data_IF_548830697570
#
_entry.id   IF_548830697570
#
_cell.length_a   1.000
_cell.length_b   1.000
_cell.length_c   1.000
_cell.angle_alpha   90.00
_cell.angle_beta   90.00
_cell.angle_gamma   90.00
#
_symmetry.space_group_name_H-M   'P 1'
#
loop_
_entity.id
_entity.type
_entity.pdbx_description
1 polymer ?
#
# COMPACT_ATOMS: atom_id res chain seq x y z
N UNK A 1 28.84 -11.97 -1.16
CA UNK A 1 28.35 -12.73 -1.55
C UNK A 1 27.18 -13.59 -0.64
N UNK A 2 26.32 -13.84 -0.90
CA UNK A 2 25.14 -13.83 0.76
C UNK A 2 24.92 -15.31 0.66
N UNK A 3 24.77 -16.21 1.46
CA UNK A 3 24.30 -17.55 1.64
C UNK A 3 23.04 -17.76 2.73
N UNK A 4 21.80 -18.45 2.37
CA UNK A 4 21.87 -18.43 1.05
C UNK A 4 21.13 -17.56 0.26
N UNK A 5 21.25 -17.33 -1.71
CA UNK A 5 20.61 -16.75 -2.05
C UNK A 5 19.34 -16.58 -1.97
N UNK A 6 18.85 -15.35 -2.50
CA UNK A 6 17.29 -15.06 -2.69
C UNK A 6 17.43 -14.45 -4.03
N UNK A 7 16.52 -14.76 -4.38
CA UNK A 7 15.85 -14.02 -6.21
C UNK A 7 15.01 -12.95 -5.95
N UNK A 8 15.27 -11.45 -6.27
CA UNK A 8 14.44 -10.19 -6.17
C UNK A 8 14.04 -10.45 -7.27
N UNK A 9 14.31 -10.54 -8.93
CA UNK A 9 13.65 -10.44 -9.76
C UNK A 9 13.27 -11.56 -10.50
N UNK A 10 12.63 -11.66 -11.55
CA UNK A 10 12.17 -12.93 -12.43
C UNK A 10 11.70 -12.02 -13.46
N UNK A 11 12.32 -12.80 -15.03
CA UNK A 11 11.87 -12.23 -16.46
C UNK A 11 10.63 -12.94 -16.54
N UNK A 12 10.83 -14.23 -16.59
CA UNK A 12 9.91 -15.09 -17.06
C UNK A 12 8.97 -16.02 -16.05
N UNK A 13 8.50 -15.76 -15.00
CA UNK A 13 7.57 -15.94 -13.83
C UNK A 13 6.93 -17.00 -14.59
N UNK A 14 5.92 -16.75 -15.58
CA UNK A 14 4.73 -18.10 -15.59
C UNK A 14 5.01 -18.31 -17.28
N UNK A 15 6.62 -18.61 -17.27
CA UNK A 15 7.16 -18.91 -18.92
C UNK A 15 8.04 -19.83 -18.39
N UNK A 16 8.52 -20.70 -17.65
CA UNK A 16 9.67 -21.09 -17.11
C UNK A 16 10.48 -22.26 -18.58
N UNK A 17 11.70 -22.42 -18.44
CA UNK A 17 12.61 -22.86 -19.51
C UNK A 17 12.61 -24.28 -18.89
N UNK A 18 11.82 -25.22 -19.78
CA UNK A 18 12.18 -26.93 -18.98
C UNK A 18 13.28 -27.23 -19.11
N UNK A 19 14.00 -26.77 -20.21
CA UNK A 19 14.99 -27.67 -20.53
C UNK A 19 16.81 -27.04 -19.78
N UNK A 20 17.63 -27.21 -19.72
CA UNK A 20 18.83 -26.97 -19.10
C UNK A 20 19.63 -25.81 -19.76
N UNK A 21 19.12 -25.66 -21.54
CA UNK A 21 20.20 -24.55 -22.24
C UNK A 21 18.79 -23.28 -22.39
N UNK A 22 19.46 -22.36 -21.70
CA UNK A 22 18.55 -20.67 -22.18
C UNK A 22 19.83 -19.50 -22.68
N UNK A 23 19.28 -18.66 -23.53
CA UNK A 23 19.81 -17.70 -23.79
C UNK A 23 19.32 -16.34 -23.87
N UNK A 24 19.73 -15.19 -23.54
CA UNK A 24 19.54 -14.27 -23.31
C UNK A 24 20.20 -13.31 -24.13
N UNK A 25 19.45 -12.76 -25.12
CA UNK A 25 19.99 -11.62 -26.26
C UNK A 25 19.15 -10.59 -26.18
N UNK A 26 20.62 -9.20 -26.41
CA UNK A 26 20.19 -7.98 -26.53
C UNK A 26 19.97 -8.04 -28.11
N UNK A 27 18.74 -7.93 -28.48
CA UNK A 27 18.23 -8.05 -30.34
C UNK A 27 18.41 -6.24 -30.42
N UNK A 28 18.39 -6.25 -31.70
CA UNK A 28 18.43 -4.78 -32.63
C UNK A 28 17.27 -3.96 -32.10
N UNK A 29 17.32 -2.64 -31.46
CA UNK A 29 16.66 -1.81 -31.33
C UNK A 29 16.23 -1.60 -29.55
N UNK A 30 16.88 -2.81 -28.93
CA UNK A 30 16.88 -2.49 -27.46
C UNK A 30 16.04 -3.66 -26.76
N UNK A 31 15.82 -4.39 -27.80
CA UNK A 31 14.85 -5.59 -27.21
C UNK A 31 15.47 -6.49 -26.29
N UNK A 32 15.18 -6.94 -25.07
CA UNK A 32 15.78 -8.20 -24.56
C UNK A 32 14.94 -9.25 -24.65
N UNK A 33 16.00 -10.24 -25.28
CA UNK A 33 14.77 -11.62 -25.60
C UNK A 33 15.41 -13.00 -25.24
N UNK A 34 14.72 -13.65 -24.12
CA UNK A 34 15.24 -14.63 -23.42
C UNK A 34 14.66 -15.85 -24.36
N UNK A 35 15.16 -16.30 -24.41
CA UNK A 35 15.02 -17.45 -25.60
C UNK A 35 15.33 -19.23 -25.12
N UNK A 36 14.31 -20.27 -25.19
CA UNK A 36 14.72 -21.70 -24.95
C UNK A 36 15.51 -22.50 -26.19
N UNK A 37 16.27 -23.60 -25.83
CA UNK A 37 16.86 -24.52 -26.25
C UNK A 37 16.79 -24.84 -27.90
N UNK A 38 15.13 -24.24 -28.45
CA UNK A 38 14.74 -24.17 -30.01
C UNK A 38 14.96 -23.20 -30.46
N UNK A 39 14.87 -22.03 -29.84
CA UNK A 39 15.43 -20.90 -30.47
C UNK A 39 14.07 -20.32 -30.13
N UNK A 40 12.76 -21.03 -29.67
CA UNK A 40 11.48 -20.57 -29.14
C UNK A 40 11.63 -18.95 -28.44
N UNK A 41 11.46 -17.61 -28.15
CA UNK A 41 11.23 -16.82 -27.29
C UNK A 41 10.32 -17.13 -26.40
N UNK A 42 10.62 -17.33 -25.06
CA UNK A 42 10.54 -17.53 -23.81
C UNK A 42 9.60 -15.90 -23.09
N UNK A 43 10.46 -15.35 -23.27
CA UNK A 43 9.79 -13.98 -22.66
C UNK A 43 11.03 -12.88 -23.53
N UNK A 44 10.33 -11.39 -23.74
CA UNK A 44 11.01 -10.37 -23.82
C UNK A 44 10.27 -8.88 -23.45
N UNK A 45 11.58 -7.91 -23.95
CA UNK A 45 10.66 -6.60 -23.07
C UNK A 45 9.70 -5.95 -23.93
N UNK A 46 9.51 -6.51 -25.04
CA UNK A 46 8.38 -6.17 -25.91
C UNK A 46 8.47 -4.54 -25.97
N UNK A 47 9.48 -3.70 -25.91
CA UNK A 47 9.79 -2.11 -26.03
C UNK A 47 9.74 -1.99 -27.35
N UNK A 48 8.69 -0.91 -27.43
CA UNK A 48 8.44 -0.19 -28.90
C UNK A 48 9.27 0.56 -29.60
N UNK A 49 10.73 0.45 -28.98
CA UNK A 49 12.08 1.59 -28.53
C UNK A 49 12.71 1.58 -30.39
N UNK A 50 13.02 2.65 -31.11
CA UNK A 50 14.17 2.32 -31.89
C UNK A 50 15.56 2.89 -31.45
N UNK A 51 16.12 1.94 -30.39
CA UNK A 51 17.45 2.34 -29.92
C UNK A 51 18.62 1.96 -30.81
N UNK A 52 19.01 2.82 -30.92
CA UNK A 52 20.62 3.02 -32.04
C UNK A 52 21.83 2.25 -30.97
N UNK A 53 22.39 1.33 -31.28
CA UNK A 53 23.59 0.83 -30.83
C UNK A 53 22.73 0.52 -28.75
N UNK A 54 22.08 -0.42 -29.01
CA UNK A 54 21.84 -0.39 -27.15
C UNK A 54 23.00 -1.19 -26.57
N UNK A 55 22.70 -1.02 -25.22
CA UNK A 55 23.16 -1.37 -24.15
C UNK A 55 22.47 -2.16 -23.17
N UNK A 56 22.65 -3.51 -22.64
CA UNK A 56 21.51 -3.91 -21.58
C UNK A 56 23.04 -3.62 -20.10
N UNK A 57 22.76 -3.01 -18.79
CA UNK A 57 23.48 -2.66 -17.79
C UNK A 57 22.73 -3.45 -16.45
N UNK A 58 23.31 -4.06 -15.66
CA UNK A 58 22.92 -4.36 -14.13
C UNK A 58 23.74 -3.00 -13.66
N UNK A 59 23.08 -2.49 -12.88
CA UNK A 59 23.29 -1.29 -11.88
C UNK A 59 23.48 -1.91 -10.53
N UNK A 60 24.32 -1.33 -9.58
CA UNK A 60 24.52 -1.49 -8.66
C UNK A 60 22.94 -1.37 -7.42
N UNK A 61 22.53 -1.22 -7.94
CA UNK A 61 20.97 -0.90 -7.49
C UNK A 61 20.43 -2.02 -7.68
N UNK A 62 20.73 -3.18 -8.20
CA UNK A 62 20.07 -3.77 -8.86
C UNK A 62 19.15 -3.68 -10.08
N UNK A 63 18.88 -2.57 -10.79
CA UNK A 63 17.98 -2.15 -11.86
C UNK A 63 19.02 -2.92 -12.97
N UNK A 64 18.51 -4.13 -13.42
CA UNK A 64 18.49 -4.18 -15.04
C UNK A 64 17.83 -3.27 -16.11
N UNK A 65 19.04 -2.18 -16.93
CA UNK A 65 18.11 -1.45 -17.86
C UNK A 65 18.47 -1.55 -18.76
N UNK A 66 17.84 -1.18 -20.11
CA UNK A 66 18.53 -1.06 -21.51
C UNK A 66 18.35 0.57 -21.67
N UNK A 67 19.41 0.85 -22.45
CA UNK A 67 19.46 2.09 -23.12
C UNK A 67 20.47 2.54 -24.45
N UNK A 68 20.01 3.38 -25.20
CA UNK A 68 19.99 3.49 -26.24
C UNK A 68 21.57 4.81 -26.12
N UNK A 69 22.21 4.43 -27.77
CA UNK A 69 23.15 5.42 -27.61
C UNK A 69 23.16 7.16 -27.62
N UNK A 70 24.25 7.72 -26.65
CA UNK A 70 24.23 9.26 -27.35
C UNK A 70 23.47 10.22 -26.14
N UNK A 71 22.60 9.62 -25.27
CA UNK A 71 21.75 10.26 -24.46
C UNK A 71 21.78 9.83 -23.19
N UNK A 72 21.92 8.40 -22.27
CA UNK A 72 21.48 7.66 -21.96
C UNK A 72 20.18 7.64 -21.16
N UNK A 73 19.36 7.76 -22.36
CA UNK A 73 17.74 7.50 -22.44
C UNK A 73 17.10 5.72 -22.24
N UNK A 74 17.24 5.32 -21.36
CA UNK A 74 16.32 4.35 -20.68
C UNK A 74 15.29 4.29 -21.73
N UNK A 75 15.04 3.09 -22.32
CA UNK A 75 14.39 2.39 -23.05
C UNK A 75 13.13 1.49 -22.25
N UNK A 76 14.10 0.74 -21.52
CA UNK A 76 13.83 -0.58 -20.70
C UNK A 76 14.07 -0.30 -19.22
N UNK A 77 13.69 -0.82 -18.54
CA UNK A 77 13.83 -0.97 -17.22
C UNK A 77 13.10 -2.19 -15.83
N UNK A 78 14.00 -3.26 -15.47
CA UNK A 78 13.43 -4.17 -14.62
C UNK A 78 12.61 -3.43 -13.46
N UNK A 79 13.03 -2.08 -13.21
CA UNK A 79 12.80 -1.53 -11.82
C UNK A 79 10.94 -0.99 -11.88
N UNK A 80 10.75 -1.35 -13.43
CA UNK A 80 9.15 -1.07 -13.57
C UNK A 80 8.27 -1.92 -14.11
N UNK A 81 8.87 -3.59 -14.38
CA UNK A 81 8.17 -4.56 -14.04
C UNK A 81 8.24 -5.64 -12.50
N UNK A 82 7.99 -4.92 -11.44
CA UNK A 82 8.41 -5.78 -10.45
C UNK A 82 7.60 -7.08 -10.03
N UNK A 83 8.82 -7.72 -9.10
CA UNK A 83 7.89 -9.43 -8.97
C UNK A 83 7.31 -9.30 -7.64
N UNK A 84 7.57 -9.89 -6.49
CA UNK A 84 7.73 -10.27 -5.38
C UNK A 84 7.88 -9.47 -4.59
N UNK A 85 9.42 -8.62 -4.71
CA UNK A 85 10.22 -7.74 -4.23
C UNK A 85 10.34 -6.87 -4.88
N UNK A 86 9.92 -5.53 -3.41
CA UNK A 86 10.58 -4.45 -3.40
C UNK A 86 11.93 -3.94 -2.91
N UNK A 87 12.87 -3.61 -3.78
CA UNK A 87 13.89 -2.83 -3.62
C UNK A 87 14.22 -1.65 -2.89
N UNK A 88 14.91 -0.97 -2.66
CA UNK A 88 15.64 0.08 -2.42
C UNK A 88 16.02 1.04 -3.74
N UNK A 89 15.36 2.48 -3.72
CA UNK A 89 15.42 3.02 -5.21
C UNK A 89 14.42 2.14 -6.22
N UNK A 90 13.50 1.60 -5.75
CA UNK A 90 12.65 1.28 -6.70
C UNK A 90 11.36 2.14 -6.77
N UNK A 91 10.24 2.62 -7.49
CA UNK A 91 8.62 3.05 -7.54
C UNK A 91 7.92 2.08 -7.27
N UNK A 92 7.11 1.75 -6.50
CA UNK A 92 5.74 1.17 -5.92
C UNK A 92 4.41 2.19 -6.29
N UNK A 93 3.78 1.98 -7.04
CA UNK A 93 2.37 2.65 -7.80
C UNK A 93 2.33 3.27 -9.00
N UNK A 94 1.44 3.84 -9.73
CA UNK A 94 0.29 4.12 -11.07
C UNK A 94 1.68 5.38 -11.52
N UNK A 95 1.85 4.84 -12.73
CA UNK A 95 2.45 6.61 -13.89
C UNK A 95 1.10 6.88 -14.22
N UNK A 96 0.06 8.02 -13.62
CA UNK A 96 -0.66 8.13 -14.85
C UNK A 96 -0.77 8.58 -16.42
N UNK A 97 0.28 9.08 -16.41
CA UNK A 97 0.45 9.31 -17.86
C UNK A 97 0.70 8.32 -18.97
N UNK A 98 1.53 6.99 -18.56
CA UNK A 98 1.23 5.72 -19.24
C UNK A 98 0.53 5.22 -18.83
N UNK A 99 -0.27 4.63 -17.94
CA UNK A 99 -1.25 3.96 -17.54
C UNK A 99 -0.05 2.86 -16.15
N UNK A 100 1.10 2.80 -16.14
CA UNK A 100 2.06 1.46 -15.87
C UNK A 100 1.40 1.82 -14.53
N UNK A 101 1.29 0.29 -13.76
CA UNK A 101 1.09 -0.15 -12.64
C UNK A 101 2.25 -0.68 -12.33
N UNK A 102 3.20 -0.71 -11.00
CA UNK A 102 4.53 -1.39 -10.70
C UNK A 102 3.39 -1.68 -9.51
N UNK A 103 3.42 -2.85 -9.19
CA UNK A 103 2.66 -3.44 -8.29
C UNK A 103 3.31 -4.89 -7.60
N UNK A 104 3.34 -5.55 -6.63
CA UNK A 104 4.45 -6.65 -6.13
C UNK A 104 3.26 -7.73 -6.28
N UNK A 105 3.62 -8.62 -6.89
CA UNK A 105 2.77 -10.13 -7.00
C UNK A 105 3.54 -11.27 -6.19
N UNK A 106 2.90 -11.73 -5.15
CA UNK A 106 3.58 -13.20 -4.57
C UNK A 106 3.94 -13.89 -5.71
N UNK A 107 4.62 -15.02 -5.32
CA UNK A 107 4.94 -16.21 -5.76
C UNK A 107 4.12 -17.48 -5.30
N UNK A 108 3.37 -18.39 -6.46
CA UNK A 108 2.66 -19.17 -5.87
C UNK A 108 3.45 -20.35 -4.92
N UNK A 109 4.52 -20.08 -4.90
CA UNK A 109 5.34 -20.80 -3.25
C UNK A 109 6.90 -20.12 -3.12
N UNK A 110 7.14 -20.90 -2.14
CA UNK A 110 8.74 -20.33 -1.83
C UNK A 110 9.53 -20.74 -3.05
N UNK A 111 9.36 -22.10 -3.67
CA UNK A 111 9.97 -22.58 -4.66
C UNK A 111 9.30 -22.51 -6.02
N UNK A 112 8.50 -21.65 -6.55
CA UNK A 112 7.86 -21.25 -7.60
C UNK A 112 7.42 -20.20 -7.38
N UNK A 113 8.43 -19.53 -8.60
CA UNK A 113 8.35 -18.03 -8.66
C UNK A 113 7.15 -17.71 -9.51
N UNK A 114 6.34 -18.53 -10.35
CA UNK A 114 5.32 -17.97 -11.19
C UNK A 114 4.27 -17.13 -10.31
N UNK A 115 3.37 -16.55 -11.06
CA UNK A 115 2.63 -15.66 -10.35
C UNK A 115 1.74 -15.93 -9.39
N UNK A 116 1.69 -16.08 -7.97
CA UNK A 116 0.63 -16.47 -7.07
C UNK A 116 -0.53 -15.34 -6.77
N UNK A 117 -1.15 -15.65 -6.01
CA UNK A 117 -2.63 -15.08 -5.72
C UNK A 117 -2.74 -14.00 -4.97
N UNK A 118 -1.90 -13.33 -4.43
CA UNK A 118 -1.32 -12.21 -3.59
C UNK A 118 -0.96 -11.15 -4.65
N UNK A 119 -1.41 -10.09 -4.60
CA UNK A 119 -0.52 -8.72 -5.05
C UNK A 119 -0.89 -7.60 -4.04
N UNK A 120 -0.02 -6.68 -4.14
CA UNK A 120 -0.09 -5.67 -3.61
C UNK A 120 0.12 -4.35 -4.26
N UNK A 121 -0.70 -3.69 -4.43
CA UNK A 121 -0.66 -2.19 -5.22
C UNK A 121 -1.55 -1.07 -4.83
N UNK A 122 -1.45 0.26 -5.39
CA UNK A 122 -2.03 1.18 -4.56
C UNK A 122 -3.24 1.30 -5.69
N UNK A 123 -4.35 1.93 -4.95
CA UNK A 123 -5.41 2.47 -5.83
C UNK A 123 -5.91 3.49 -5.77
N UNK A 124 -5.67 4.27 -6.98
CA UNK A 124 -5.91 5.83 -6.95
C UNK A 124 -7.32 6.02 -6.45
N UNK A 125 -8.19 5.52 -6.49
CA UNK A 125 -9.39 6.07 -5.80
C UNK A 125 -10.07 6.40 -4.99
N UNK A 126 -10.29 7.79 -4.67
CA UNK A 126 -10.55 8.95 -3.47
C UNK A 126 -9.01 9.61 -2.93
N UNK A 127 -8.61 9.06 -1.57
CA UNK A 127 -6.84 9.08 -1.66
C UNK A 127 -6.43 8.13 -1.92
N UNK A 128 -5.14 8.26 -2.59
CA UNK A 128 -4.62 7.22 -2.66
C UNK A 128 -4.37 6.15 -1.53
N UNK A 129 -3.92 4.74 -1.82
CA UNK A 129 -4.17 3.73 -0.48
C UNK A 129 -3.44 2.68 -1.32
N UNK A 130 -2.47 1.98 -0.76
CA UNK A 130 -2.19 0.87 -1.13
C UNK A 130 -3.05 -0.52 -0.59
N UNK A 131 -3.54 -1.31 -0.93
CA UNK A 131 -4.02 -2.85 -0.87
C UNK A 131 -3.08 -3.72 -0.87
N UNK A 132 -3.46 -5.15 -0.09
CA UNK A 132 -2.99 -6.71 -0.36
C UNK A 132 -4.58 -7.01 -0.44
N UNK A 133 -4.03 -7.31 -1.49
CA UNK A 133 -5.44 -8.35 -2.69
C UNK A 133 -5.46 -10.17 -2.36
N UNK A 134 -6.17 -10.55 -1.94
CA UNK A 134 -6.36 -12.09 -2.61
C UNK A 134 -7.73 -12.38 -3.82
N UNK A 135 -6.88 -12.59 -4.77
CA UNK A 135 -7.97 -12.69 -5.87
C UNK A 135 -9.00 -11.98 -6.13
N UNK A 136 -8.78 -11.06 -5.66
CA UNK A 136 -9.60 -9.57 -5.43
C UNK A 136 -10.34 -9.45 -4.47
N UNK A 137 -9.91 -10.38 -3.59
CA UNK A 137 -10.65 -9.94 -1.74
C UNK A 137 -9.45 -9.10 -1.47
N UNK A 138 -9.72 -7.96 -0.79
CA UNK A 138 -9.13 -7.25 -0.13
C UNK A 138 -8.57 -8.10 1.59
N UNK A 139 -7.48 -7.85 1.73
CA UNK A 139 -7.02 -8.60 2.76
C UNK A 139 -6.12 -7.67 3.89
N UNK A 140 -5.34 -6.49 3.31
CA UNK A 140 -5.04 -5.44 4.13
C UNK A 140 -5.16 -3.89 3.36
N UNK A 141 -5.54 -3.34 4.17
CA UNK A 141 -4.81 -1.89 3.54
C UNK A 141 -3.67 -0.79 4.63
N UNK A 142 -3.39 -0.44 3.75
CA UNK A 142 -1.94 0.64 4.04
C UNK A 142 -2.59 1.59 4.59
N UNK A 143 -3.33 2.44 4.32
CA UNK A 143 -4.06 3.98 4.69
C UNK A 143 -3.36 4.38 3.84
N UNK A 144 -3.98 5.88 3.90
CA UNK A 144 -3.33 6.75 2.95
C UNK A 144 -2.37 7.40 3.59
N UNK A 145 -1.52 8.19 2.98
CA UNK A 145 -0.39 8.87 3.10
C UNK A 145 -0.72 10.64 3.94
N UNK A 146 -0.38 10.19 5.10
CA UNK A 146 -0.88 11.39 5.62
C UNK A 146 0.08 13.15 5.63
N UNK A 147 0.95 13.48 4.81
CA UNK A 147 2.31 14.10 5.06
C UNK A 147 3.51 13.59 5.92
N UNK A 148 3.09 12.45 6.59
CA UNK A 148 4.04 12.18 7.16
C UNK A 148 4.66 10.12 6.80
N UNK A 149 3.59 9.64 6.94
CA UNK A 149 3.53 8.18 6.91
C UNK A 149 2.17 7.75 6.18
N UNK A 150 2.12 6.06 5.46
CA UNK A 150 0.83 5.95 5.61
C UNK A 150 -0.11 5.78 7.15
N UNK A 151 -1.37 5.92 7.19
CA UNK A 151 -2.15 6.16 8.12
C UNK A 151 -2.42 4.40 8.89
N UNK A 152 -2.08 4.05 8.16
CA UNK A 152 -1.88 2.35 9.06
C UNK A 152 -0.38 1.54 9.52
N UNK A 153 0.49 2.63 8.97
CA UNK A 153 1.46 2.13 9.18
C UNK A 153 2.63 2.92 9.71
N UNK A 154 2.50 3.21 11.35
CA UNK A 154 2.96 4.07 12.03
C UNK A 154 4.66 4.52 12.68
N UNK A 155 4.79 2.99 11.65
CA UNK A 155 6.18 3.07 12.31
C UNK A 155 7.19 4.00 11.10
N UNK A 156 6.79 4.03 10.22
CA UNK A 156 6.99 4.48 9.00
C UNK A 156 7.51 6.05 9.22
N UNK A 157 7.31 6.87 10.53
CA UNK A 157 7.52 7.70 10.72
C UNK A 157 8.83 8.47 10.19
N UNK A 158 9.07 10.12 10.08
CA UNK A 158 10.22 10.82 9.77
C UNK A 158 11.89 10.19 10.42
N UNK A 159 11.60 9.93 11.40
CA UNK A 159 12.83 9.07 12.05
C UNK A 159 12.96 8.04 12.64
N UNK A 160 12.30 7.39 10.79
CA UNK A 160 12.88 6.06 10.74
C UNK A 160 14.58 5.62 10.76
N UNK A 161 15.31 4.71 11.32
CA UNK A 161 16.70 4.65 11.60
C UNK A 161 17.20 3.98 10.02
N UNK A 162 16.22 3.10 9.54
CA UNK A 162 16.87 2.23 8.46
C UNK A 162 16.71 2.73 7.18
N UNK A 163 15.54 3.93 6.98
CA UNK A 163 15.38 4.56 5.52
C UNK A 163 14.89 5.76 5.51
N UNK A 164 14.73 6.59 4.49
CA UNK A 164 14.20 7.53 4.08
C UNK A 164 12.65 7.13 3.22
N UNK A 165 11.48 7.52 3.53
CA UNK A 165 10.36 7.06 2.79
C UNK A 165 9.90 8.70 2.03
N UNK A 166 9.46 8.38 0.70
CA UNK A 166 9.18 9.36 -0.30
C UNK A 166 7.82 9.01 -1.18
N UNK A 167 6.62 10.09 -0.95
CA UNK A 167 5.21 9.71 -1.31
C UNK A 167 4.97 10.83 -2.35
N UNK A 168 4.65 10.20 -3.75
CA UNK A 168 4.77 11.17 -4.57
C UNK A 168 3.13 10.88 -4.92
N UNK A 169 2.19 12.21 -5.20
CA UNK A 169 0.62 12.33 -5.64
C UNK A 169 0.87 13.29 -6.18
N UNK A 170 0.58 13.44 -7.53
CA UNK A 170 0.39 14.25 -8.14
C UNK A 170 -0.07 14.19 -9.75
N UNK A 171 -0.53 14.99 -10.50
CA UNK A 171 -1.25 14.14 -12.07
C UNK A 171 -0.42 14.02 -13.02
N UNK A 172 0.74 13.22 -12.84
CA UNK A 172 1.49 12.26 -13.85
C UNK A 172 2.12 11.12 -12.49
N UNK A 173 2.20 11.03 -11.89
CA UNK A 173 2.13 9.84 -11.02
C UNK A 173 2.19 9.90 -9.51
N UNK A 174 1.70 8.51 -8.82
CA UNK A 174 1.15 7.97 -7.95
C UNK A 174 2.21 6.97 -7.05
N UNK A 175 3.54 7.43 -6.70
CA UNK A 175 4.40 6.66 -6.08
C UNK A 175 5.08 6.53 -4.84
N UNK A 176 5.00 5.73 -4.12
CA UNK A 176 6.18 5.16 -2.93
C UNK A 176 7.36 4.55 -3.55
N UNK A 177 8.21 5.41 -2.59
CA UNK A 177 9.35 4.70 -3.27
C UNK A 177 10.59 5.28 -1.66
N UNK A 178 12.00 4.25 -1.51
CA UNK A 178 12.19 4.53 -0.48
C UNK A 178 13.73 4.01 -0.55
N UNK A 179 14.90 4.89 0.06
CA UNK A 179 16.07 4.95 0.03
C UNK A 179 16.70 4.51 1.43
N UNK A 180 17.84 3.72 1.75
CA UNK A 180 18.37 3.16 2.76
C UNK A 180 19.53 4.21 2.95
N UNK A 181 19.09 4.85 4.30
CA UNK A 181 20.22 5.56 5.20
C UNK A 181 21.73 5.23 4.83
N UNK A 182 21.75 3.77 5.41
CA UNK A 182 23.07 3.04 5.51
C UNK A 182 23.12 2.12 4.50
N UNK A 183 24.04 2.18 2.99
CA UNK A 183 24.47 2.00 2.22
C UNK A 183 25.18 0.36 2.01
N UNK A 184 25.63 0.45 3.05
CA UNK A 184 26.65 -0.95 3.56
C UNK A 184 25.47 -2.34 4.13
N UNK A 185 24.27 -1.83 4.22
CA UNK A 185 23.13 -2.84 4.64
C UNK A 185 22.18 -3.07 3.59
N UNK A 186 21.57 -4.34 3.21
CA UNK A 186 20.66 -5.13 2.28
C UNK A 186 19.66 -4.97 2.94
N UNK A 187 18.62 -4.31 2.09
CA UNK A 187 17.04 -4.55 2.61
C UNK A 187 16.12 -5.08 1.46
N UNK A 188 15.34 -5.43 1.89
CA UNK A 188 14.07 -5.26 0.58
C UNK A 188 13.05 -5.83 1.72
N UNK A 189 11.54 -5.33 0.83
CA UNK A 189 10.73 -6.06 1.01
C UNK A 189 9.84 -6.96 0.33
N UNK A 190 8.85 -7.26 0.71
CA UNK A 190 8.34 -8.59 -0.34
C UNK A 190 6.98 -8.68 0.28
N UNK A 191 6.35 -9.55 -1.16
CA UNK A 191 5.00 -9.93 -0.54
C UNK A 191 4.89 -11.78 -0.33
N UNK A 192 4.65 -12.24 0.63
CA UNK A 192 5.04 -14.04 0.47
C UNK A 192 3.41 -14.49 0.02
N UNK A 193 3.85 -16.04 -0.27
CA UNK A 193 2.81 -16.83 -1.22
C UNK A 193 1.63 -17.04 0.30
N UNK A 194 2.46 -16.83 1.57
CA UNK A 194 0.94 -17.14 2.80
C UNK A 194 0.24 -15.41 2.48
N UNK A 195 0.17 -14.75 1.99
CA UNK A 195 -0.26 -13.20 2.02
C UNK A 195 0.19 -12.07 3.10
N UNK A 196 1.69 -12.03 3.36
CA UNK A 196 1.76 -11.45 4.10
C UNK A 196 2.67 -10.32 3.54
N UNK A 197 3.05 -9.10 4.08
CA UNK A 197 4.17 -8.14 3.85
C UNK A 197 4.95 -8.02 4.47
N UNK A 198 6.86 -8.50 4.28
CA UNK A 198 7.40 -8.44 5.17
C UNK A 198 9.16 -7.79 4.61
N UNK A 199 9.64 -7.29 5.27
CA UNK A 199 10.89 -6.98 5.48
C UNK A 199 12.06 -7.25 5.93
N UNK A 200 13.07 -7.97 5.35
CA UNK A 200 14.22 -8.39 5.32
C UNK A 200 15.60 -7.96 5.42
N UNK A 201 16.25 -7.93 6.03
CA UNK A 201 17.45 -7.19 6.34
C UNK A 201 18.86 -8.28 6.52
N UNK A 202 19.40 -7.85 5.77
CA UNK A 202 20.81 -9.02 5.47
C UNK A 202 22.19 -7.78 5.54
N UNK A 203 22.48 -7.65 7.78
CA UNK A 203 23.66 -6.33 8.13
C UNK A 203 25.06 -7.65 7.83
N UNK A 204 25.06 -8.69 7.68
CA UNK A 204 25.87 -9.55 7.65
C UNK A 204 25.88 -10.70 6.73
N UNK A 205 26.53 -10.74 5.11
CA UNK A 205 26.52 -11.63 4.39
C UNK A 205 26.33 -13.28 4.78
N UNK A 206 27.30 -13.40 5.90
CA UNK A 206 27.38 -14.95 6.30
C UNK A 206 26.25 -15.53 7.56
N UNK A 207 25.36 -14.32 7.87
CA UNK A 207 24.36 -14.77 8.26
C UNK A 207 22.83 -14.35 7.81
N UNK A 208 23.12 -14.17 6.46
CA UNK A 208 21.91 -14.26 5.37
C UNK A 208 20.78 -13.08 5.86
N UNK A 209 19.99 -13.40 4.68
CA UNK A 209 18.70 -12.45 5.26
C UNK A 209 17.78 -13.06 6.01
N UNK A 210 17.69 -12.02 7.21
CA UNK A 210 17.02 -12.53 8.20
C UNK A 210 15.40 -11.68 8.27
N UNK A 211 14.49 -12.07 8.62
CA UNK A 211 12.72 -11.22 9.04
C UNK A 211 13.23 -10.18 9.71
N UNK A 212 12.86 -9.05 9.29
CA UNK A 212 13.41 -7.87 10.59
C UNK A 212 11.83 -7.43 10.36
N UNK A 213 10.90 -6.97 9.83
CA UNK A 213 9.41 -6.58 9.82
C UNK A 213 8.17 -7.21 9.29
N UNK A 214 7.47 -7.46 10.21
CA UNK A 214 5.72 -7.61 9.13
C UNK A 214 5.06 -6.29 9.43
N UNK A 215 4.75 -6.09 8.10
CA UNK A 215 3.92 -5.08 8.00
C UNK A 215 2.39 -4.93 8.80
N UNK A 216 1.69 -6.20 8.27
CA UNK A 216 0.77 -6.74 8.97
C UNK A 216 1.44 -7.27 10.76
N UNK A 217 0.94 -6.12 11.46
CA UNK A 217 1.51 -6.14 13.20
C UNK A 217 0.30 -7.34 13.80
N UNK A 218 -0.59 -7.42 13.88
CA UNK A 218 -1.38 -8.46 14.64
C UNK A 218 -2.73 -8.00 13.54
N UNK A 219 -3.62 -8.62 14.32
CA UNK A 219 -5.00 -9.04 13.86
C UNK A 219 -5.58 -7.89 13.40
N UNK A 220 -5.75 -6.99 13.64
CA UNK A 220 -6.68 -5.64 13.76
C UNK A 220 -6.16 -4.96 12.70
N UNK A 221 -5.01 -5.74 12.05
CA UNK A 221 -4.49 -5.19 10.31
C UNK A 221 -5.19 -5.93 9.37
N UNK A 222 -6.10 -7.30 9.78
CA UNK A 222 -7.20 -7.61 9.15
C UNK A 222 -8.05 -6.67 7.96
N UNK A 223 -8.34 -6.72 7.23
CA UNK A 223 -9.30 -5.82 6.42
C UNK A 223 -10.75 -5.88 6.60
N UNK A 224 -11.29 -4.94 7.56
CA UNK A 224 -12.15 -4.49 7.79
C UNK A 224 -12.88 -5.96 8.72
N UNK A 225 -12.09 -6.22 9.77
CA UNK A 225 -12.50 -6.97 10.64
C UNK A 225 -13.85 -6.92 11.69
N UNK A 226 -14.02 -5.47 12.16
CA UNK A 226 -14.71 -4.74 12.91
C UNK A 226 -16.05 -4.47 11.92
N UNK A 227 -16.31 -4.80 10.90
CA UNK A 227 -17.52 -3.66 10.32
C UNK A 227 -17.51 -2.46 10.37
N UNK A 228 -18.71 -1.95 9.85
CA UNK A 228 -19.04 -0.77 10.39
C UNK A 228 -18.75 0.17 11.26
N UNK A 229 -18.69 0.97 11.20
CA UNK A 229 -18.36 1.86 12.50
C UNK A 229 -18.06 0.98 14.32
N UNK A 230 -17.50 0.25 13.48
CA UNK A 230 -16.10 -0.61 14.72
C UNK A 230 -15.09 -0.67 14.63
N UNK A 231 -14.29 -0.51 15.52
CA UNK A 231 -13.08 -0.43 15.69
C UNK A 231 -11.92 -1.26 16.36
N UNK A 232 -11.28 -1.57 15.88
CA UNK A 232 -10.23 -2.80 16.28
C UNK A 232 -9.17 -2.01 16.95
N UNK A 233 -9.06 -3.26 18.41
CA UNK A 233 -7.86 -2.24 19.71
C UNK A 233 -7.48 -3.73 20.06
N UNK A 234 -6.02 -4.18 19.67
CA UNK A 234 -5.70 -5.74 20.06
C UNK A 234 -5.56 -5.51 21.49
N UNK A 235 -5.19 -5.04 22.38
CA UNK A 235 -5.77 -4.72 23.88
C UNK A 235 -6.83 -4.84 24.29
N UNK A 236 -8.09 -5.61 23.82
CA UNK A 236 -9.30 -5.29 23.97
C UNK A 236 -9.27 -6.89 23.61
N UNK A 237 -10.34 -7.31 24.91
CA UNK A 237 -11.34 -8.60 24.43
C UNK A 237 -12.62 -8.62 24.59
N UNK A 238 -13.39 -8.64 23.39
CA UNK A 238 -13.45 -9.01 22.48
C UNK A 238 -12.40 -7.69 21.61
N UNK A 239 -11.74 -7.64 20.62
CA UNK A 239 -10.69 -6.84 19.79
C UNK A 239 -11.97 -6.05 19.17
N UNK A 240 -12.86 -6.46 18.67
CA UNK A 240 -13.84 -5.13 18.33
C UNK A 240 -14.52 -4.96 19.06
N UNK A 241 -14.73 -3.06 19.41
CA UNK A 241 -15.87 -2.62 19.76
C UNK A 241 -16.81 -1.32 18.97
N UNK A 242 -18.01 -1.00 19.26
CA UNK A 242 -18.18 -0.42 18.78
C UNK A 242 -18.01 0.78 19.13
N UNK A 243 -17.34 1.77 18.06
CA UNK A 243 -17.22 3.79 18.68
C UNK A 243 -18.07 3.93 19.34
N UNK A 244 -18.29 5.10 20.13
CA UNK A 244 -19.00 5.71 21.39
C UNK A 244 -20.06 6.11 20.52
N UNK A 245 -21.09 6.49 21.13
CA UNK A 245 -22.16 6.60 19.98
C UNK A 245 -23.27 5.58 19.03
N UNK A 246 -22.34 4.69 19.20
CA UNK A 246 -22.82 3.31 18.27
C UNK A 246 -23.53 1.88 19.11
N UNK A 247 -24.09 1.21 18.19
CA UNK A 247 -24.30 -0.23 19.10
C UNK A 247 -24.41 -1.32 17.89
N UNK A 248 -24.24 -2.54 18.49
CA UNK A 248 -23.99 -3.62 17.30
C UNK A 248 -25.42 -3.49 16.38
N UNK A 249 -25.30 -3.84 15.43
CA UNK A 249 -26.28 -4.07 14.41
C UNK A 249 -26.92 -5.33 14.40
N UNK A 250 -26.19 -6.33 15.03
CA UNK A 250 -26.70 -7.51 15.49
C UNK A 250 -26.15 -7.83 16.88
N UNK A 251 -26.95 -7.52 18.35
CA UNK A 251 -26.16 -7.95 19.13
C UNK A 251 -25.89 -9.43 19.19
N UNK A 252 -26.47 -10.97 18.95
CA UNK A 252 -26.03 -12.01 18.70
C UNK A 252 -25.27 -12.63 18.20
N UNK A 253 -25.01 -12.32 17.07
CA UNK A 253 -23.58 -12.17 16.49
C UNK A 253 -22.13 -11.74 17.04
N UNK A 254 -22.42 -10.49 17.41
CA UNK A 254 -21.44 -9.79 18.22
C UNK A 254 -21.37 -10.28 19.64
N UNK A 255 -22.18 -10.85 20.30
CA UNK A 255 -21.83 -11.91 21.49
C UNK A 255 -21.21 -13.07 21.17
N UNK A 256 -21.00 -13.44 19.57
CA UNK A 256 -20.17 -15.25 19.25
C UNK A 256 -19.25 -14.29 18.49
N UNK A 257 -18.54 -12.81 18.70
CA UNK A 257 -17.51 -12.53 18.12
C UNK A 257 -17.70 -12.53 16.45
N UNK A 258 -18.95 -12.48 15.72
CA UNK A 258 -18.79 -11.97 14.57
C UNK A 258 -19.38 -10.83 14.53
N UNK A 259 -18.16 -9.78 14.24
CA UNK A 259 -18.61 -8.35 13.79
C UNK A 259 -18.70 -7.86 12.77
N UNK A 260 -19.40 -9.17 11.60
CA UNK A 260 -18.92 -8.17 10.17
C UNK A 260 -19.81 -7.60 9.84
N UNK A 261 -20.98 -7.62 10.36
CA UNK A 261 -22.45 -6.68 10.42
C UNK A 261 -21.91 -5.02 10.94
N UNK A 262 -20.84 -4.97 11.91
CA UNK A 262 -21.01 -4.01 12.51
C UNK A 262 -21.54 -3.31 13.03
N UNK A 263 -21.56 -1.85 13.39
CA UNK A 263 -22.36 -0.74 14.32
C UNK A 263 -22.93 -0.39 13.39
N UNK A 264 -24.29 0.11 14.10
CA UNK A 264 -25.24 1.89 13.52
C UNK A 264 -25.53 2.48 15.02
N UNK A 265 -25.39 3.84 14.45
CA UNK A 265 -25.81 5.06 15.39
C UNK A 265 -26.80 4.48 16.18
N UNK A 266 -26.76 4.76 17.75
CA UNK A 266 -27.77 4.42 18.50
C UNK A 266 -28.92 5.27 18.72
N UNK A 267 -29.12 6.91 18.18
CA UNK A 267 -29.63 7.70 17.47
C UNK A 267 -29.79 8.05 15.88
N UNK A 268 -30.65 8.47 15.45
CA UNK A 268 -30.78 8.45 13.92
C UNK A 268 -30.27 9.96 13.49
N UNK A 269 -29.40 9.75 12.50
CA UNK A 269 -29.54 11.65 12.39
C UNK A 269 -30.59 11.99 11.20
N UNK A 270 -31.04 13.13 11.45
CA UNK A 270 -32.10 14.02 10.85
C UNK A 270 -31.75 14.79 9.87
N UNK A 271 -30.58 15.67 9.95
CA UNK A 271 -30.15 16.46 9.54
C UNK A 271 -30.26 17.86 9.50
N UNK A 272 -31.14 17.88 10.91
CA UNK A 272 -31.78 19.31 11.37
C UNK A 272 -30.62 20.19 12.12
N UNK A 273 -31.13 20.95 12.57
CA UNK A 273 -30.22 22.05 13.28
C UNK A 273 -29.84 21.27 14.77
N UNK A 274 -28.60 21.32 15.58
CA UNK A 274 -28.26 20.37 16.55
C UNK A 274 -27.48 19.39 16.44
N UNK A 275 -27.12 18.73 15.22
CA UNK A 275 -25.94 17.80 14.92
C UNK A 275 -24.69 18.69 15.09
N UNK A 276 -24.03 17.69 15.27
CA UNK A 276 -22.60 18.30 15.64
C UNK A 276 -21.58 17.22 15.21
N UNK A 277 -20.38 17.23 15.60
CA UNK A 277 -19.17 15.76 16.02
C UNK A 277 -18.68 15.63 17.07
N UNK A 278 -18.70 14.08 17.07
CA UNK A 278 -17.89 13.65 17.87
C UNK A 278 -16.76 13.43 17.69
N UNK A 279 -15.66 13.89 18.93
CA UNK A 279 -14.41 13.71 18.18
C UNK A 279 -13.81 12.29 18.68
N UNK A 280 -13.18 11.54 17.34
CA UNK A 280 -12.36 10.20 17.61
C UNK A 280 -10.82 10.27 17.33
N UNK A 281 -10.13 10.06 18.80
CA UNK A 281 -8.91 10.37 18.19
C UNK A 281 -7.69 9.04 18.37
N UNK A 282 -6.47 8.81 17.60
CA UNK A 282 -5.62 8.35 17.80
C UNK A 282 -6.02 6.82 17.01
N UNK A 283 -6.61 7.06 15.38
CA UNK A 283 -7.30 5.81 14.96
C UNK A 283 -6.53 5.87 13.38
N UNK A 284 -6.54 4.97 12.87
CA UNK A 284 -6.08 4.41 11.69
C UNK A 284 -7.51 4.76 10.77
N UNK A 285 -7.22 6.00 9.98
CA UNK A 285 -8.60 6.60 9.56
C UNK A 285 -9.10 5.50 8.60
N UNK A 286 -10.80 5.62 8.50
CA UNK A 286 -11.64 4.57 7.62
C UNK A 286 -11.13 4.82 6.29
N UNK A 287 -11.58 3.65 5.42
CA UNK A 287 -11.32 3.44 3.60
C UNK A 287 -11.93 4.68 2.82
N UNK A 288 -10.92 5.13 1.98
CA UNK A 288 -10.78 6.62 1.23
C UNK A 288 -11.20 6.75 -0.12
N UNK A 289 -12.20 5.29 -0.70
CA UNK A 289 -12.23 5.26 -1.84
C UNK A 289 -13.75 5.90 -2.14
N UNK A 290 -14.26 6.22 -1.60
CA UNK A 290 -15.64 7.35 -1.73
C UNK A 290 -15.30 8.39 -0.67
N UNK A 291 -14.26 8.78 -0.39
CA UNK A 291 -14.20 10.23 0.41
C UNK A 291 -13.72 11.39 -0.74
N UNK A 292 -14.17 12.38 -0.28
CA UNK A 292 -13.53 13.69 -1.51
C UNK A 292 -12.56 14.25 -0.74
N UNK A 293 -11.70 15.42 -0.81
CA UNK A 293 -10.86 15.51 -0.10
C UNK A 293 -9.82 16.76 -0.81
N UNK A 294 -9.85 17.72 0.13
CA UNK A 294 -9.11 19.01 -0.78
C UNK A 294 -8.12 19.71 0.49
N UNK A 295 -6.82 20.40 -0.67
CA UNK A 295 -5.80 20.27 0.32
C UNK A 295 -5.48 21.55 0.87
N UNK A 296 -6.64 22.63 0.37
CA UNK A 296 -6.78 24.25 0.44
C UNK A 296 -7.27 24.63 1.50
N UNK A 297 -8.34 24.18 2.16
CA UNK A 297 -9.63 24.12 3.11
C UNK A 297 -8.64 23.41 4.48
N UNK A 298 -9.27 24.29 5.64
CA UNK A 298 -9.05 24.25 6.68
C UNK A 298 -9.87 23.20 7.67
N UNK A 299 -9.84 22.91 9.04
CA UNK A 299 -10.56 21.94 9.20
C UNK A 299 -12.13 22.80 9.88
N UNK A 300 -12.32 23.98 10.11
CA UNK A 300 -13.53 24.45 10.45
C UNK A 300 -14.35 24.33 9.15
N UNK A 301 -13.36 24.76 8.01
CA UNK A 301 -14.29 24.98 6.54
C UNK A 301 -14.29 22.91 6.31
N UNK A 302 -13.57 22.04 6.21
CA UNK A 302 -13.65 21.20 6.61
C UNK A 302 -15.54 20.52 7.04
N UNK A 303 -15.47 20.80 8.83
CA UNK A 303 -16.59 20.90 10.09
C UNK A 303 -18.38 21.13 8.86
N UNK A 304 -17.96 22.85 8.81
CA UNK A 304 -18.89 23.38 8.02
C UNK A 304 -19.60 22.72 6.36
N UNK A 305 -18.66 22.30 5.86
CA UNK A 305 -18.81 21.73 4.38
C UNK A 305 -19.51 20.45 4.57
N UNK A 306 -19.31 19.87 5.74
CA UNK A 306 -19.59 18.75 6.22
C UNK A 306 -20.65 18.56 6.50
N UNK A 307 -21.14 19.08 7.42
CA UNK A 307 -23.09 19.98 8.41
C UNK A 307 -23.52 20.18 7.03
N UNK A 308 -23.47 21.29 6.07
CA UNK A 308 -24.17 21.70 4.90
C UNK A 308 -24.27 20.31 4.16
N UNK A 309 -24.01 19.63 3.89
CA UNK A 309 -24.28 18.17 3.43
C UNK A 309 -25.05 16.90 4.35
N UNK A 310 -25.80 16.49 4.35
CA UNK A 310 -26.77 15.63 4.78
C UNK A 310 -25.84 14.09 5.01
N UNK A 311 -25.17 14.18 3.65
CA UNK A 311 -25.01 12.60 3.41
C UNK A 311 -23.49 13.11 3.82
N UNK A 312 -22.79 13.56 4.78
CA UNK A 312 -21.40 13.51 4.85
C UNK A 312 -21.74 13.22 6.64
N UNK A 313 -21.20 12.24 6.48
CA UNK A 313 -20.59 11.07 7.68
C UNK A 313 -19.88 11.47 9.12
N UNK A 314 -18.40 11.75 8.31
CA UNK A 314 -17.54 12.26 9.19
C UNK A 314 -16.47 13.01 8.53
N UNK A 315 -15.44 13.82 8.59
CA UNK A 315 -14.44 14.58 8.19
C UNK A 315 -13.38 14.25 9.25
N UNK A 316 -12.09 14.79 8.63
CA UNK A 316 -10.59 14.80 9.11
C UNK A 316 -9.65 16.07 8.78
N UNK A 317 -8.53 16.18 9.35
CA UNK A 317 -7.67 16.46 8.22
C UNK A 317 -6.91 15.46 7.65
N UNK A 318 -6.65 16.16 6.61
CA UNK A 318 -5.56 15.27 5.41
C UNK A 318 -4.15 15.32 5.82
N UNK A 319 -3.76 16.66 6.25
CA UNK A 319 -2.63 16.17 6.25
C UNK A 319 -2.12 16.34 7.85
N UNK A 320 -1.30 15.99 8.66
CA UNK A 320 -0.86 16.16 9.82
C UNK A 320 0.09 16.94 10.88
N UNK A 321 0.73 17.67 9.59
CA UNK A 321 1.99 18.06 9.80
C UNK A 321 1.67 19.68 10.17
N UNK A 322 2.40 20.55 10.84
CA UNK A 322 2.73 22.13 11.10
C UNK A 322 0.74 22.33 11.84
N UNK A 323 0.40 21.10 12.76
CA UNK A 323 -0.70 21.28 13.42
C UNK A 323 -1.92 20.55 12.44
N UNK A 324 -2.05 20.42 11.40
CA UNK A 324 -3.10 19.69 10.41
C UNK A 324 -3.44 20.60 9.70
N UNK A 325 -3.58 20.27 7.88
CA UNK A 325 -4.47 20.92 7.30
C UNK A 325 -5.18 20.18 6.00
N UNK A 326 -5.87 20.88 5.06
CA UNK A 326 -6.56 20.18 4.41
C UNK A 326 -7.70 19.63 5.16
N UNK A 327 -8.84 18.86 4.09
CA UNK A 327 -9.80 18.41 4.43
C UNK A 327 -10.15 16.95 3.64
N UNK A 328 -10.46 15.86 4.56
CA UNK A 328 -11.35 14.99 4.21
C UNK A 328 -12.61 14.65 4.47
N UNK A 329 -13.88 14.03 3.73
CA UNK A 329 -15.07 14.25 4.00
C UNK A 329 -15.55 12.77 3.37
N UNK A 330 -16.24 12.09 4.11
CA UNK A 330 -16.70 11.14 4.18
C UNK A 330 -18.34 11.13 4.09
N UNK A 331 -18.40 10.24 3.07
CA UNK A 331 -20.04 10.40 3.27
C UNK A 331 -20.97 8.40 2.86
N UNK A 332 -20.52 7.88 4.11
CA UNK A 332 -21.20 6.65 4.11
C UNK A 332 -20.41 5.89 5.01
N UNK A 333 -20.71 4.52 5.22
CA UNK A 333 -19.72 3.80 6.47
C UNK A 333 -19.08 4.18 6.45
N UNK A 334 -18.13 4.12 7.80
CA UNK A 334 -16.66 4.39 8.22
C UNK A 334 -15.94 2.75 8.35
N UNK A 335 -15.47 2.41 7.61
CA UNK A 335 -14.75 0.84 7.70
C UNK A 335 -13.31 1.03 7.63
N UNK A 336 -12.69 -0.36 8.20
CA UNK A 336 -11.60 -0.66 8.17
C UNK A 336 -10.95 0.24 9.77
N UNK A 337 -11.34 0.47 10.56
CA UNK A 337 -11.48 1.50 11.93
C UNK A 337 -10.27 0.47 12.97
N UNK A 338 -8.92 1.17 13.36
CA UNK A 338 -7.57 0.68 13.72
C UNK A 338 -7.42 1.56 15.17
N UNK A 339 -7.49 1.37 15.57
CA UNK A 339 -7.53 2.15 17.42
C UNK A 339 -5.36 1.89 17.73
N UNK A 340 -5.01 3.08 17.72
CA UNK A 340 -3.61 3.07 18.02
C UNK A 340 -3.23 4.08 19.56
N UNK A 341 -2.57 3.33 20.53
CA UNK A 341 -1.89 4.29 21.45
C UNK A 341 -1.23 5.37 21.61
N UNK A 342 -0.14 5.66 20.35
CA UNK A 342 0.03 6.58 19.95
C UNK A 342 0.23 7.28 18.27
N UNK A 343 0.28 8.20 17.88
CA UNK A 343 0.50 8.52 16.21
C UNK A 343 -0.85 8.65 15.36
N UNK A 344 -2.00 7.93 16.06
CA UNK A 344 -3.07 7.56 15.02
C UNK A 344 -3.61 9.09 15.00
N UNK A 345 -4.50 9.10 14.12
CA UNK A 345 -5.15 10.44 13.58
C UNK A 345 -6.69 10.53 14.15
N UNK A 346 -7.32 11.94 14.51
CA UNK A 346 -8.36 12.27 14.51
C UNK A 346 -9.36 12.32 13.52
N UNK A 347 -10.42 11.48 14.01
CA UNK A 347 -11.72 11.85 12.95
C UNK A 347 -12.80 12.35 13.84
N UNK A 348 -13.54 13.29 13.14
CA UNK A 348 -15.03 13.39 13.91
C UNK A 348 -15.87 12.74 13.32
N UNK A 349 -16.89 12.74 14.00
CA UNK A 349 -18.12 11.76 12.77
C UNK A 349 -19.22 12.32 14.19
N UNK A 350 -20.41 12.70 12.70
CA UNK A 350 -21.48 13.12 13.06
C UNK A 350 -22.33 12.52 13.80
N UNK A 351 -23.08 13.55 14.42
CA UNK A 351 -23.80 12.51 15.76
C UNK A 351 -25.00 13.55 15.75
N UNK A 352 -25.91 13.39 16.50
CA UNK A 352 -27.52 13.65 16.62
C UNK A 352 -26.35 14.57 18.25
N UNK A 353 -27.32 15.72 18.44
CA UNK A 353 -27.28 16.76 19.44
C UNK A 353 -27.43 16.06 20.56
N UNK A 354 -28.64 15.21 20.67
CA UNK A 354 -28.14 14.19 22.09
C UNK A 354 -26.87 13.29 22.49
N UNK A 355 -25.52 13.03 21.69
CA UNK A 355 -25.12 12.09 21.61
C UNK A 355 -23.69 12.63 22.26
N UNK A 356 -23.43 13.94 21.78
CA UNK A 356 -21.97 14.48 21.88
C UNK A 356 -21.89 15.13 23.43
#
# INVERSE_FOLDING_TARGET
KISPKKVVWVANSNNPINDTNGELLLAERGNLILMNATKGTVWSTNSPSLATNPTAQLLDTGNLLVQGNGNGNVVWQSFDYPTDTFLPGMKLGINLVTGMNRKLTAWTSINDPSLGDYTFEIDPDGLPEFFLENDSKMVYRTGYWNGITFSGVIFLGPNNPVFTADFVSNEKEISFKYELKNKSVLYRMGVTPDGTIERFICDDPARGWRPYFNVMLDTCDQYKICGAYGSCNIKNSPVCSCMKGFVPKDPNDWEKADWSHGCVRKVPLTCERGEDFLEYPGIKLPETRKAWYDRTIDLKQCKNRCLRNCSCTAYANLDVRDGGSGCILWFGELIDIKEYEENGQTIYVRMAASEI
#
